data_IF_981374559228
#
_entry.id   IF_981374559228
#
_cell.length_a   1.000
_cell.length_b   1.000
_cell.length_c   1.000
_cell.angle_alpha   90.00
_cell.angle_beta   90.00
_cell.angle_gamma   90.00
#
_symmetry.space_group_name_H-M   'P 1'
#
loop_
_entity.id
_entity.type
_entity.pdbx_description
1 polymer ?
#
# COMPACT_ATOMS: atom_id res chain seq x y z
N UNK A 1 -14.22 11.44 -7.20
CA UNK A 1 -14.01 11.09 -6.02
C UNK A 1 -14.21 12.76 -5.03
N UNK A 2 -13.07 13.58 -5.70
CA UNK A 2 -13.27 14.63 -4.76
C UNK A 2 -14.66 15.32 -4.74
N UNK A 3 -15.28 15.97 -5.88
CA UNK A 3 -16.92 16.73 -5.84
C UNK A 3 -17.32 16.08 -4.85
N UNK A 4 -18.28 15.00 -4.83
CA UNK A 4 -18.80 13.74 -4.07
C UNK A 4 -18.44 14.60 -2.55
N UNK A 5 -16.88 14.32 -2.14
CA UNK A 5 -16.68 14.01 -0.43
C UNK A 5 -16.94 15.58 -0.07
N UNK A 6 -17.05 16.91 -0.76
CA UNK A 6 -18.51 17.84 -0.15
C UNK A 6 -19.33 17.63 0.30
N UNK A 7 -20.09 16.59 0.35
CA UNK A 7 -21.62 16.11 1.06
C UNK A 7 -21.24 15.68 1.93
N UNK A 8 -20.02 15.36 3.29
CA UNK A 8 -19.29 15.06 4.30
C UNK A 8 -19.33 16.39 5.40
N UNK A 9 -19.43 17.51 4.60
CA UNK A 9 -19.43 18.95 5.64
C UNK A 9 -21.11 19.12 5.18
N UNK A 10 -22.08 19.20 6.39
CA UNK A 10 -22.95 19.73 5.98
C UNK A 10 -22.58 21.79 5.91
N UNK A 11 -23.13 22.43 5.14
CA UNK A 11 -23.04 23.53 4.94
C UNK A 11 -21.13 24.27 5.17
N UNK A 12 -20.49 23.75 4.26
CA UNK A 12 -19.34 23.77 4.53
C UNK A 12 -18.67 25.29 4.58
N UNK A 13 -18.06 25.66 5.28
CA UNK A 13 -17.78 27.34 4.83
C UNK A 13 -16.33 27.57 4.36
N UNK A 14 -15.75 26.59 3.76
CA UNK A 14 -14.95 26.70 2.50
C UNK A 14 -15.81 26.91 1.20
N UNK A 15 -16.02 27.73 0.14
CA UNK A 15 -16.72 27.90 -0.31
C UNK A 15 -16.54 27.09 -1.89
N UNK A 16 -17.36 26.80 -2.68
CA UNK A 16 -17.32 25.82 -3.68
C UNK A 16 -15.92 25.54 -4.44
N UNK A 17 -15.58 27.09 -4.76
CA UNK A 17 -14.36 27.63 -5.91
C UNK A 17 -13.22 26.98 -4.94
N UNK A 18 -13.05 27.46 -3.78
CA UNK A 18 -12.07 26.83 -2.93
C UNK A 18 -11.81 25.97 -3.17
N UNK A 19 -12.71 24.75 -2.90
CA UNK A 19 -12.97 23.59 -2.65
C UNK A 19 -12.71 22.92 -3.79
N UNK A 20 -13.01 23.45 -5.17
CA UNK A 20 -13.12 23.04 -6.15
C UNK A 20 -11.46 23.42 -6.69
N UNK A 21 -10.63 24.30 -5.99
CA UNK A 21 -9.12 24.50 -6.48
C UNK A 21 -8.28 23.83 -6.23
N UNK A 22 -8.98 23.32 -4.46
CA UNK A 22 -7.93 22.42 -3.62
C UNK A 22 -7.52 20.98 -4.79
N UNK A 23 -9.23 20.45 -5.28
CA UNK A 23 -9.74 19.43 -6.06
C UNK A 23 -8.46 18.97 -7.35
N UNK A 24 -8.91 20.15 -7.89
CA UNK A 24 -7.75 20.88 -9.36
C UNK A 24 -6.43 20.49 -8.99
N UNK A 25 -5.89 21.43 -8.05
CA UNK A 25 -4.21 21.43 -7.72
C UNK A 25 -3.81 19.49 -7.37
N UNK A 26 -4.43 19.27 -6.18
CA UNK A 26 -4.60 17.73 -6.31
C UNK A 26 -4.58 16.61 -7.39
N UNK A 27 -5.50 16.89 -8.70
CA UNK A 27 -5.38 16.00 -9.74
C UNK A 27 -4.08 16.70 -10.52
N UNK A 28 -3.82 17.63 -10.49
CA UNK A 28 -2.54 18.21 -11.46
C UNK A 28 -1.00 17.60 -10.68
N UNK A 29 -1.10 18.07 -9.51
CA UNK A 29 0.21 17.27 -8.70
C UNK A 29 0.10 15.50 -9.04
N UNK A 30 -1.08 14.73 -9.13
CA UNK A 30 -0.82 13.58 -9.14
C UNK A 30 -0.75 13.27 -10.84
N UNK A 31 -1.04 13.74 -11.49
CA UNK A 31 -1.10 13.53 -13.09
C UNK A 31 0.12 14.06 -13.61
N UNK A 32 0.48 15.71 -13.08
CA UNK A 32 1.64 15.76 -13.76
C UNK A 32 3.04 15.68 -12.83
N UNK A 33 3.20 14.87 -12.15
CA UNK A 33 4.00 14.37 -11.41
C UNK A 33 4.64 12.73 -12.49
N UNK A 34 6.28 13.14 -12.52
CA UNK A 34 6.42 12.51 -12.99
C UNK A 34 6.40 11.22 -12.96
N UNK A 35 6.31 10.40 -11.44
CA UNK A 35 6.37 8.82 -11.29
C UNK A 35 5.05 8.08 -12.17
N UNK A 36 3.44 8.95 -12.03
CA UNK A 36 2.22 8.59 -12.58
C UNK A 36 2.44 8.51 -14.34
N UNK A 37 3.09 9.66 -15.02
CA UNK A 37 3.81 9.78 -16.34
C UNK A 37 5.04 8.25 -16.65
N UNK A 38 5.63 8.05 -15.59
CA UNK A 38 6.73 6.90 -16.31
C UNK A 38 5.69 5.50 -15.73
N UNK A 39 5.09 5.58 -15.00
CA UNK A 39 4.31 4.21 -14.87
C UNK A 39 3.24 3.84 -15.90
N UNK A 40 2.62 4.90 -16.70
CA UNK A 40 1.80 4.84 -17.80
C UNK A 40 2.61 4.38 -19.06
N UNK A 41 3.67 5.29 -19.13
CA UNK A 41 4.55 4.99 -20.19
C UNK A 41 5.11 3.68 -20.29
N UNK A 42 6.13 3.18 -18.87
CA UNK A 42 6.13 1.64 -18.79
C UNK A 42 5.13 0.60 -19.18
N UNK A 43 3.73 1.25 -19.11
CA UNK A 43 2.94 -0.35 -18.97
C UNK A 43 2.78 -1.33 -17.77
N UNK A 44 3.13 -0.36 -16.56
CA UNK A 44 3.56 -0.75 -15.36
C UNK A 44 2.08 -0.83 -14.60
N UNK A 45 1.96 -2.12 -13.88
CA UNK A 45 0.86 -2.30 -13.05
C UNK A 45 0.48 -1.65 -12.25
N UNK A 46 1.82 -0.74 -11.50
CA UNK A 46 1.22 0.49 -10.75
C UNK A 46 0.65 1.26 -11.35
N UNK A 47 0.28 1.65 -12.86
CA UNK A 47 -0.61 2.61 -13.50
C UNK A 47 -1.96 1.89 -12.85
N UNK A 48 -2.10 1.00 -13.50
CA UNK A 48 -3.31 -0.23 -13.49
C UNK A 48 -4.11 0.35 -11.69
N UNK A 49 -3.00 -0.18 -11.17
CA UNK A 49 -3.48 -0.07 -9.85
C UNK A 49 -3.80 1.06 -9.39
N UNK A 50 -3.57 1.91 -9.94
CA UNK A 50 -3.92 3.73 -9.14
C UNK A 50 -5.13 4.35 -10.36
N UNK A 51 -5.47 3.35 -11.25
CA UNK A 51 -6.79 4.12 -11.39
C UNK A 51 -8.24 2.92 -11.01
N UNK A 52 -7.94 1.63 -10.42
CA UNK A 52 -8.12 0.99 -10.06
C UNK A 52 -8.49 1.58 -8.09
N UNK A 53 -7.47 1.49 -7.69
CA UNK A 53 -7.31 2.26 -6.70
C UNK A 53 -8.59 4.08 -6.69
N UNK A 54 -8.46 4.36 -7.62
CA UNK A 54 -9.40 5.82 -7.72
C UNK A 54 -10.73 5.69 -7.94
N UNK A 55 -11.21 4.19 -8.65
CA UNK A 55 -12.41 3.96 -8.84
C UNK A 55 -13.14 3.42 -7.43
N UNK A 56 -12.50 2.08 -6.77
CA UNK A 56 -12.75 2.07 -5.12
C UNK A 56 -13.04 2.79 -4.66
N UNK A 57 -11.76 4.48 -4.37
CA UNK A 57 -12.09 5.41 -3.36
C UNK A 57 -13.48 6.13 -4.28
N UNK A 58 -13.71 5.74 -4.94
CA UNK A 58 -15.29 6.76 -5.84
C UNK A 58 -16.26 5.84 -5.75
N UNK A 59 -15.95 4.86 -5.30
CA UNK A 59 -17.32 4.17 -5.14
C UNK A 59 -17.52 4.04 -3.72
N UNK A 60 -16.16 3.77 -2.39
CA UNK A 60 -16.28 4.35 -0.96
C UNK A 60 -17.08 5.39 -1.12
N UNK A 61 -16.40 6.71 -1.54
CA UNK A 61 -17.20 7.67 -1.00
C UNK A 61 -18.42 7.60 -1.59
N UNK A 62 -19.32 7.41 -2.61
CA UNK A 62 -20.38 7.30 -3.18
C UNK A 62 -21.40 6.28 -2.09
N UNK A 63 -20.98 5.38 -1.64
CA UNK A 63 -21.19 3.60 -1.17
C UNK A 63 -21.78 4.93 0.21
N UNK A 64 -20.73 5.23 0.95
CA UNK A 64 -20.61 6.32 2.16
C UNK A 64 -21.96 7.46 2.12
N UNK A 65 -22.32 7.91 1.06
CA UNK A 65 -22.75 9.07 1.08
C UNK A 65 -24.01 8.81 0.91
N UNK A 66 -24.37 7.43 0.05
CA UNK A 66 -25.50 7.50 -0.32
C UNK A 66 -26.41 5.90 0.76
N UNK A 67 -25.14 5.84 1.97
CA UNK A 67 -25.94 4.80 3.02
C UNK A 67 -26.05 5.82 4.34
N UNK A 68 -24.82 6.15 4.56
CA UNK A 68 -25.22 7.30 5.74
C UNK A 68 -25.85 8.72 5.43
N UNK A 69 -25.72 9.08 4.50
CA UNK A 69 -26.52 10.31 4.44
C UNK A 69 -27.54 10.91 3.51
N UNK A 70 -27.58 10.40 2.45
CA UNK A 70 -29.00 10.22 1.66
C UNK A 70 -30.19 8.97 1.49
N UNK A 71 -29.17 7.88 2.55
CA UNK A 71 -30.38 7.12 2.76
C UNK A 71 -31.38 6.13 1.47
N UNK A 72 -30.42 5.87 0.41
CA UNK A 72 -30.63 6.03 -1.20
C UNK A 72 -30.44 4.16 -1.05
N UNK A 73 -31.57 3.11 -1.30
CA UNK A 73 -31.19 1.83 -1.00
C UNK A 73 -30.54 0.81 -2.10
N UNK A 74 -31.38 1.55 -2.94
CA UNK A 74 -30.47 0.70 -4.20
C UNK A 74 -29.23 1.41 -4.89
N UNK A 75 -29.18 2.97 -4.60
CA UNK A 75 -27.67 3.29 -4.98
C UNK A 75 -27.13 2.51 -3.99
N UNK A 76 -27.52 2.56 -2.59
CA UNK A 76 -26.72 1.86 -1.53
C UNK A 76 -25.98 0.42 -2.33
N UNK A 77 -26.95 -0.49 -2.45
CA UNK A 77 -26.53 -1.89 -2.89
C UNK A 77 -25.68 -1.74 -4.10
N UNK A 78 -26.43 -1.19 -5.70
CA UNK A 78 -24.93 -0.81 -6.42
C UNK A 78 -23.48 -0.70 -6.01
N UNK A 79 -23.36 0.49 -5.39
CA UNK A 79 -22.27 0.74 -4.44
C UNK A 79 -21.58 -0.06 -3.95
N UNK A 80 -22.17 -0.36 -3.23
CA UNK A 80 -22.01 -2.08 -2.08
C UNK A 80 -21.28 -2.82 -3.53
N UNK A 81 -21.86 -3.55 -4.41
CA UNK A 81 -21.23 -4.47 -4.74
C UNK A 81 -20.19 -4.43 -6.08
N UNK A 82 -20.35 -3.49 -6.49
CA UNK A 82 -19.75 -2.41 -7.35
C UNK A 82 -18.19 -2.13 -6.38
N UNK A 83 -17.73 -1.99 -5.25
CA UNK A 83 -16.90 -1.66 -4.35
C UNK A 83 -16.41 -3.08 -3.88
N UNK A 84 -17.17 -3.94 -3.98
CA UNK A 84 -16.71 -5.28 -3.70
C UNK A 84 -15.87 -5.57 -4.83
N UNK A 85 -16.54 -5.77 -5.61
CA UNK A 85 -16.13 -6.05 -7.20
C UNK A 85 -14.45 -4.99 -7.49
N UNK A 86 -14.24 -4.22 -6.89
CA UNK A 86 -13.34 -3.82 -7.18
C UNK A 86 -12.22 -3.24 -6.29
N UNK A 87 -12.36 -4.09 -5.12
CA UNK A 87 -11.45 -4.28 -4.19
C UNK A 87 -11.24 -5.75 -4.25
N UNK A 88 -11.88 -6.59 -4.33
CA UNK A 88 -11.31 -7.78 -4.91
C UNK A 88 -10.37 -7.66 -6.15
N UNK A 89 -10.74 -7.51 -7.16
CA UNK A 89 -10.10 -6.86 -8.46
C UNK A 89 -8.78 -6.73 -7.91
N UNK A 90 -8.54 -5.13 -7.06
CA UNK A 90 -7.42 -4.89 -6.73
C UNK A 90 -6.43 -5.41 -6.00
N UNK A 91 -6.85 -6.06 -5.36
CA UNK A 91 -6.12 -7.23 -4.16
C UNK A 91 -5.60 -8.17 -5.53
N UNK A 92 -6.45 -8.82 -6.51
CA UNK A 92 -6.39 -9.69 -7.29
C UNK A 92 -4.89 -9.21 -8.39
N UNK A 93 -4.74 -7.74 -9.20
CA UNK A 93 -3.94 -7.52 -9.74
C UNK A 93 -2.74 -7.07 -9.12
N UNK A 94 -2.85 -6.64 -7.63
CA UNK A 94 -1.66 -6.31 -6.62
C UNK A 94 -1.67 -6.56 -5.93
N UNK A 95 -1.03 -7.58 -5.22
CA UNK A 95 -1.35 -9.07 -3.72
C UNK A 95 -1.01 -8.07 -3.15
N UNK A 96 -0.39 -6.67 -2.49
CA UNK A 96 -0.28 -5.93 -1.53
C UNK A 96 -1.48 -4.78 -1.48
N UNK A 97 -2.28 -5.02 -1.72
CA UNK A 97 -3.55 -4.41 -1.66
C UNK A 97 -4.55 -5.43 -0.49
N UNK A 98 -4.24 -6.69 -0.22
CA UNK A 98 -5.02 -7.55 0.10
C UNK A 98 -6.03 -6.95 1.68
N UNK A 99 -4.71 -6.78 2.48
CA UNK A 99 -5.64 -6.04 3.72
C UNK A 99 -6.11 -4.67 3.58
N UNK A 100 -5.48 -3.88 2.71
CA UNK A 100 -6.48 -3.04 1.87
C UNK A 100 -7.22 -2.60 2.08
N UNK A 101 -7.74 -3.71 0.99
CA UNK A 101 -9.04 -4.25 0.47
C UNK A 101 -10.01 -4.84 1.36
N UNK A 102 -9.52 -5.40 1.86
CA UNK A 102 -10.46 -5.92 3.43
C UNK A 102 -11.04 -4.61 4.12
N UNK A 103 -9.87 -3.65 4.59
CA UNK A 103 -10.23 -2.56 5.02
C UNK A 103 -11.19 -1.66 4.00
N UNK A 104 -11.30 -1.36 3.11
CA UNK A 104 -12.16 -0.29 2.07
C UNK A 104 -13.48 -0.89 2.16
N UNK A 105 -13.35 -2.59 2.59
CA UNK A 105 -15.21 -2.95 2.39
C UNK A 105 -15.95 -3.24 3.75
N UNK A 106 -14.63 -2.72 4.85
CA UNK A 106 -15.60 -2.67 6.74
C UNK A 106 -16.63 -1.71 7.03
N UNK A 107 -16.90 -0.28 5.96
CA UNK A 107 -18.13 0.27 5.96
C UNK A 107 -19.19 -0.32 5.51
N UNK A 108 -19.03 -1.26 4.84
CA UNK A 108 -20.34 -2.53 4.12
C UNK A 108 -20.81 -2.63 5.26
N UNK A 109 -19.49 -3.51 6.58
CA UNK A 109 -20.21 -4.38 7.78
C UNK A 109 -21.74 -3.60 8.19
N UNK A 110 -21.69 -2.61 8.48
CA UNK A 110 -22.71 -1.35 8.84
C UNK A 110 -24.16 -1.58 8.09
N UNK A 111 -24.17 -1.97 7.12
CA UNK A 111 -25.12 -2.00 6.14
C UNK A 111 -26.00 -3.75 6.91
N UNK A 112 -25.10 -4.59 7.81
CA UNK A 112 -25.73 -5.70 8.28
C UNK A 112 -26.67 -5.52 9.49
N UNK A 113 -25.90 -4.37 10.11
CA UNK A 113 -26.64 -3.68 11.71
C UNK A 113 -28.13 -2.96 10.76
N UNK A 114 -27.85 -2.45 10.03
CA UNK A 114 -29.27 -1.79 9.84
C UNK A 114 -30.73 -2.91 9.83
N UNK A 115 -31.60 -2.28 10.86
CA UNK A 115 -33.04 -2.91 11.01
C UNK A 115 -33.85 -2.61 9.48
N UNK A 116 -34.38 -3.16 8.83
CA UNK A 116 -35.66 -2.89 7.81
C UNK A 116 -35.22 -3.23 6.45
N UNK A 117 -33.57 -3.52 6.73
CA UNK A 117 -33.28 -3.91 5.18
C UNK A 117 -32.64 -5.35 4.94
N UNK A 118 -33.55 -5.83 4.83
CA UNK A 118 -33.20 -7.63 4.79
C UNK A 118 -33.06 -7.75 3.08
N UNK A 119 -33.57 -7.40 2.13
CA UNK A 119 -33.27 -7.60 0.93
C UNK A 119 -32.06 -6.88 0.33
N UNK A 120 -32.11 -5.59 0.82
CA UNK A 120 -30.41 -5.01 0.31
C UNK A 120 -29.12 -6.01 1.04
N UNK A 121 -29.52 -6.93 2.45
CA UNK A 121 -28.38 -7.67 2.64
C UNK A 121 -28.36 -8.93 1.66
N UNK A 122 -29.08 -9.64 1.18
CA UNK A 122 -29.78 -10.32 0.14
C UNK A 122 -28.57 -9.75 -0.94
N UNK A 123 -28.99 -9.40 -1.42
CA UNK A 123 -28.21 -8.60 -2.80
C UNK A 123 -27.05 -7.91 -2.96
N UNK A 124 -26.57 -7.35 -1.76
CA UNK A 124 -25.11 -7.43 -1.65
C UNK A 124 -24.21 -8.27 -0.93
N UNK A 125 -24.81 -9.64 -0.33
CA UNK A 125 -24.28 -10.80 -0.31
C UNK A 125 -24.29 -11.69 -1.22
N UNK A 126 -25.24 -11.44 -2.38
CA UNK A 126 -25.41 -12.46 -3.68
C UNK A 126 -24.32 -11.33 -4.67
N UNK A 127 -24.13 -10.28 -4.61
CA UNK A 127 -23.31 -9.37 -5.43
C UNK A 127 -21.77 -10.01 -4.94
N UNK A 128 -21.57 -9.63 -3.62
CA UNK A 128 -20.29 -9.89 -3.05
C UNK A 128 -19.78 -11.49 -3.79
N UNK A 129 -20.42 -12.43 -3.52
CA UNK A 129 -19.97 -14.01 -3.62
C UNK A 129 -19.89 -13.90 -5.46
N UNK A 130 -21.03 -13.04 -6.34
CA UNK A 130 -20.94 -13.50 -7.47
C UNK A 130 -19.19 -12.41 -8.20
N UNK A 131 -19.07 -11.39 -7.35
CA UNK A 131 -18.18 -10.85 -7.80
C UNK A 131 -16.29 -11.49 -7.35
N UNK A 132 -16.86 -11.96 -5.99
CA UNK A 132 -15.54 -12.85 -5.85
C UNK A 132 -15.50 -14.12 -6.71
N UNK A 133 -16.44 -14.31 -7.07
CA UNK A 133 -16.69 -16.21 -7.99
C UNK A 133 -15.88 -15.88 -9.81
N UNK A 134 -16.40 -14.19 -10.02
CA UNK A 134 -15.94 -14.11 -11.19
C UNK A 134 -14.19 -13.53 -11.39
N UNK A 135 -13.86 -12.87 -9.99
CA UNK A 135 -12.07 -12.53 -9.89
C UNK A 135 -11.46 -13.65 -9.29
N UNK A 136 -11.91 -14.63 -8.74
CA UNK A 136 -11.24 -15.15 -7.68
C UNK A 136 -11.20 -17.19 -8.25
N UNK A 137 -12.73 -17.59 -8.91
CA UNK A 137 -12.04 -18.50 -9.76
C UNK A 137 -11.18 -19.14 -11.09
N UNK A 138 -10.84 -17.77 -11.37
CA UNK A 138 -10.26 -18.23 -12.75
C UNK A 138 -8.32 -18.40 -12.20
N UNK A 139 -8.29 -17.37 -11.62
CA UNK A 139 -7.01 -17.39 -10.52
C UNK A 139 -6.61 -18.62 -9.80
N UNK A 140 -7.30 -19.27 -8.78
CA UNK A 140 -7.43 -20.46 -8.27
C UNK A 140 -7.19 -21.91 -8.96
N UNK A 141 -8.28 -21.50 -10.19
CA UNK A 141 -8.02 -22.75 -11.21
C UNK A 141 -6.53 -22.70 -12.17
N UNK A 142 -6.39 -21.69 -12.50
CA UNK A 142 -5.15 -21.20 -13.14
C UNK A 142 -3.65 -21.93 -12.06
N UNK A 143 -3.61 -20.94 -11.00
CA UNK A 143 -2.37 -21.02 -10.08
C UNK A 143 -2.37 -22.52 -9.39
N UNK A 144 -3.31 -23.57 -9.53
CA UNK A 144 -3.39 -24.56 -8.59
C UNK A 144 -2.45 -25.71 -9.48
N UNK A 145 -2.00 -25.48 -10.18
CA UNK A 145 -0.57 -26.47 -10.59
C UNK A 145 0.42 -25.50 -11.11
N UNK A 146 0.62 -24.09 -10.67
CA UNK A 146 1.75 -23.26 -11.02
C UNK A 146 2.85 -23.63 -9.64
N UNK A 147 3.96 -23.57 -9.38
CA UNK A 147 4.61 -24.38 -8.45
C UNK A 147 5.44 -23.00 -7.93
N UNK A 148 5.68 -21.50 -8.78
CA UNK A 148 5.71 -20.50 -8.68
C UNK A 148 5.11 -19.94 -7.69
N UNK A 149 3.50 -19.68 -8.22
CA UNK A 149 2.57 -19.51 -7.55
C UNK A 149 2.43 -19.89 -6.04
N UNK A 150 2.64 -21.40 -5.58
CA UNK A 150 2.23 -21.46 -4.91
C UNK A 150 3.24 -21.75 -3.40
N UNK A 151 4.54 -21.01 -3.98
CA UNK A 151 5.85 -21.44 -3.39
C UNK A 151 6.11 -19.58 -2.94
N UNK A 152 5.63 -18.98 -3.83
CA UNK A 152 6.30 -17.69 -3.94
C UNK A 152 6.25 -16.76 -2.69
N UNK A 153 4.76 -16.71 -2.17
CA UNK A 153 4.29 -16.21 -0.77
C UNK A 153 5.29 -16.63 0.57
N UNK A 154 5.18 -18.20 0.48
CA UNK A 154 5.68 -18.63 2.14
C UNK A 154 7.41 -18.40 1.96
N UNK A 155 7.86 -18.70 0.52
CA UNK A 155 9.27 -18.23 0.42
C UNK A 155 9.53 -16.90 0.96
N UNK A 156 8.61 -16.10 0.60
CA UNK A 156 9.04 -14.48 0.55
C UNK A 156 8.76 -14.02 2.32
N UNK A 157 8.12 -14.81 2.92
CA UNK A 157 7.85 -14.41 4.34
C UNK A 157 9.09 -15.44 5.01
N UNK A 158 9.74 -16.55 4.85
CA UNK A 158 11.19 -17.24 5.59
C UNK A 158 11.87 -16.07 5.13
N UNK A 159 12.26 -15.42 3.93
CA UNK A 159 13.53 -14.43 3.44
C UNK A 159 13.34 -13.30 3.98
N UNK A 160 12.33 -12.99 4.06
CA UNK A 160 12.07 -11.15 4.54
C UNK A 160 11.94 -11.30 6.02
N UNK A 161 12.20 -12.28 6.89
CA UNK A 161 11.80 -12.73 7.96
C UNK A 161 13.07 -13.95 8.30
N UNK A 162 14.28 -13.94 7.88
CA UNK A 162 15.40 -14.50 7.83
C UNK A 162 16.15 -14.57 9.13
N UNK A 163 16.52 -12.90 9.77
CA UNK A 163 17.03 -12.87 10.77
C UNK A 163 16.62 -13.69 12.39
N UNK A 164 15.11 -13.36 11.91
CA UNK A 164 14.30 -13.82 13.21
C UNK A 164 13.86 -15.57 13.29
N UNK A 165 13.75 -16.00 11.92
CA UNK A 165 13.68 -17.13 11.71
C UNK A 165 14.84 -17.55 12.35
N UNK A 166 16.19 -17.59 11.54
CA UNK A 166 17.56 -18.09 12.15
C UNK A 166 18.05 -17.81 13.86
N UNK A 167 17.37 -16.81 14.29
CA UNK A 167 17.45 -16.72 15.67
C UNK A 167 16.29 -17.49 16.44
N UNK A 168 14.88 -17.85 16.06
CA UNK A 168 13.70 -19.11 16.50
C UNK A 168 14.68 -20.75 16.35
N UNK A 169 15.23 -20.85 15.36
CA UNK A 169 16.32 -22.17 14.54
C UNK A 169 17.16 -22.18 15.82
N UNK A 170 17.87 -21.34 16.16
CA UNK A 170 19.00 -21.88 16.92
C UNK A 170 18.15 -21.93 18.35
N UNK A 171 17.38 -21.41 18.99
CA UNK A 171 16.89 -21.13 19.98
C UNK A 171 16.42 -22.53 19.98
N UNK A 172 15.48 -23.39 19.10
CA UNK A 172 15.10 -24.26 19.10
C UNK A 172 15.74 -25.89 19.29
N UNK A 173 16.70 -25.63 18.74
CA UNK A 173 18.00 -25.98 18.48
C UNK A 173 18.95 -26.36 19.88
N UNK A 174 18.59 -25.19 20.69
CA UNK A 174 19.64 -25.60 21.80
C UNK A 174 18.52 -25.93 23.22
N UNK A 175 17.39 -25.56 23.13
CA UNK A 175 16.31 -25.84 24.15
C UNK A 175 16.25 -27.61 23.84
N UNK A 176 16.44 -27.97 23.03
CA UNK A 176 15.87 -29.69 22.43
C UNK A 176 14.15 -29.35 22.02
N UNK A 177 13.68 -28.56 21.52
CA UNK A 177 12.66 -28.63 21.49
C UNK A 177 11.63 -29.77 20.39
N UNK A 178 10.57 -30.57 21.04
CA UNK A 178 10.07 -31.41 19.87
C UNK A 178 9.24 -30.52 18.59
N UNK A 179 9.52 -31.43 17.67
CA UNK A 179 9.18 -30.38 16.59
C UNK A 179 9.05 -31.05 15.40
N UNK A 180 8.01 -30.85 14.65
CA UNK A 180 7.68 -31.99 13.58
C UNK A 180 8.73 -32.10 12.39
N UNK A 181 9.87 -31.58 12.44
CA UNK A 181 11.01 -31.66 12.01
C UNK A 181 11.96 -32.14 12.31
N UNK A 182 13.11 -33.09 12.06
CA UNK A 182 13.95 -33.69 12.30
C UNK A 182 15.29 -32.32 12.62
N UNK A 183 15.61 -32.71 13.83
CA UNK A 183 16.78 -32.02 14.35
C UNK A 183 18.42 -32.17 13.33
N UNK A 184 18.52 -33.24 12.71
CA UNK A 184 19.65 -32.71 11.39
C UNK A 184 19.14 -32.00 10.66
N UNK A 185 17.81 -31.66 10.05
CA UNK A 185 17.69 -31.04 9.12
C UNK A 185 17.36 -29.22 9.34
N UNK A 186 17.01 -29.44 10.75
CA UNK A 186 17.40 -28.20 11.20
C UNK A 186 18.28 -27.43 11.65
N UNK A 187 19.23 -28.40 11.81
CA UNK A 187 20.64 -27.79 12.23
C UNK A 187 21.03 -27.82 10.38
N UNK A 188 21.21 -28.21 9.57
CA UNK A 188 21.61 -28.02 8.05
C UNK A 188 20.53 -26.52 7.54
N UNK A 189 19.55 -26.61 7.68
CA UNK A 189 19.04 -25.77 7.27
C UNK A 189 19.27 -24.40 8.15
N UNK A 190 19.34 -24.17 9.39
CA UNK A 190 20.16 -23.01 10.07
C UNK A 190 21.05 -22.54 10.08
N UNK A 191 22.18 -23.86 9.70
CA UNK A 191 23.89 -23.57 8.83
C UNK A 191 23.69 -22.73 7.78
N UNK A 192 22.92 -23.17 6.69
CA UNK A 192 22.87 -22.22 5.51
C UNK A 192 22.11 -21.37 5.75
N UNK A 193 20.93 -20.73 6.46
CA UNK A 193 20.20 -19.76 6.56
C UNK A 193 21.16 -18.41 7.05
N UNK A 194 22.02 -19.47 8.40
CA UNK A 194 23.29 -18.21 8.71
C UNK A 194 24.26 -17.83 8.16
N UNK A 195 24.50 -18.90 6.94
CA UNK A 195 25.64 -18.37 5.99
C UNK A 195 25.17 -17.61 4.76
N UNK A 196 23.97 -18.21 4.77
CA UNK A 196 23.77 -17.10 3.21
C UNK A 196 23.35 -15.72 3.46
N UNK A 197 22.64 -15.25 5.03
CA UNK A 197 22.63 -13.86 5.74
C UNK A 197 23.70 -13.13 5.86
N UNK A 198 25.55 -13.74 6.08
CA UNK A 198 26.37 -13.05 5.96
C UNK A 198 27.16 -12.59 4.64
N UNK A 199 26.62 -14.03 3.62
CA UNK A 199 26.78 -13.75 2.59
C UNK A 199 26.09 -12.10 1.64
N UNK A 200 24.73 -12.09 2.19
CA UNK A 200 24.05 -11.53 1.57
C UNK A 200 24.13 -9.74 2.22
N UNK A 201 24.88 -9.62 3.10
CA UNK A 201 25.52 -8.53 4.01
C UNK A 201 26.35 -7.62 3.29
N UNK A 202 27.28 -8.77 2.66
CA UNK A 202 28.91 -8.18 1.89
C UNK A 202 28.55 -8.00 0.31
N UNK A 203 27.34 -8.64 -0.01
CA UNK A 203 26.60 -8.73 -1.62
C UNK A 203 26.89 -7.36 -1.99
N UNK A 204 27.06 -6.66 -3.17
CA UNK A 204 27.25 -5.56 -3.70
C UNK A 204 25.71 -4.62 -3.89
N UNK A 205 24.69 -5.08 -3.78
CA UNK A 205 23.59 -4.63 -3.40
C UNK A 205 23.15 -4.51 -2.40
N UNK A 206 23.34 -3.52 -1.10
CA UNK A 206 22.76 -3.77 -0.20
C UNK A 206 21.49 -2.68 -0.74
N UNK A 207 20.17 -3.16 -0.63
CA UNK A 207 19.18 -3.11 -1.20
C UNK A 207 18.54 -2.82 0.05
N UNK A 208 18.56 -3.16 1.41
CA UNK A 208 17.23 -3.58 2.72
C UNK A 208 17.94 -3.17 3.89
N UNK A 209 18.27 -1.57 4.15
CA UNK A 209 18.67 -1.24 5.38
C UNK A 209 18.10 -1.58 6.48
N UNK A 210 17.42 -1.36 6.63
CA UNK A 210 15.77 -1.62 7.49
C UNK A 210 15.88 -2.96 8.07
N UNK A 211 16.17 -4.09 7.34
CA UNK A 211 16.34 -5.69 7.60
C UNK A 211 17.58 -5.98 7.77
N UNK A 212 18.79 -5.48 7.03
CA UNK A 212 19.71 -5.26 7.78
C UNK A 212 20.98 -6.64 6.79
N UNK A 213 20.24 -6.86 6.01
CA UNK A 213 20.34 -8.18 5.16
C UNK A 213 19.35 -7.91 3.55
N UNK A 214 20.44 -8.41 2.27
CA UNK A 214 19.31 -8.43 1.26
C UNK A 214 18.59 -9.68 1.44
N UNK A 215 16.98 -9.62 1.03
CA UNK A 215 15.97 -10.37 0.68
C UNK A 215 16.15 -11.14 -0.62
N UNK A 216 16.49 -10.36 -1.55
CA UNK A 216 16.64 -10.46 -2.83
C UNK A 216 17.55 -11.44 -3.14
N UNK A 217 18.63 -11.53 -2.69
CA UNK A 217 19.80 -12.50 -2.78
C UNK A 217 19.37 -13.83 -1.95
N UNK A 218 18.58 -13.82 -0.61
CA UNK A 218 18.04 -15.12 -0.41
C UNK A 218 16.97 -15.49 -1.10
N UNK A 219 16.19 -14.97 -1.94
CA UNK A 219 14.87 -15.25 -2.56
C UNK A 219 15.89 -16.26 -3.99
N UNK A 220 16.01 -15.07 -4.84
CA UNK A 220 16.88 -15.39 -5.94
C UNK A 220 18.40 -15.99 -6.24
N UNK A 221 18.99 -15.46 -5.73
CA UNK A 221 20.23 -16.11 -5.98
C UNK A 221 20.37 -17.76 -6.37
N UNK A 222 21.03 -18.40 -7.42
CA UNK A 222 21.42 -19.19 -7.81
C UNK A 222 21.47 -20.49 -6.50
N UNK A 223 22.51 -19.73 -5.59
CA UNK A 223 23.04 -20.50 -4.74
C UNK A 223 22.50 -20.08 -3.05
N UNK A 224 21.00 -19.46 -3.53
CA UNK A 224 20.23 -18.90 -2.25
C UNK A 224 20.36 -19.81 -1.37
N UNK A 225 19.71 -19.56 -0.03
CA UNK A 225 18.94 -20.68 1.21
C UNK A 225 18.06 -20.61 0.50
N UNK A 226 16.53 -20.07 -0.73
CA UNK A 226 15.55 -20.66 -0.94
C UNK A 226 15.66 -22.19 -2.29
N UNK A 227 16.71 -22.26 -2.64
CA UNK A 227 16.74 -23.32 -3.64
C UNK A 227 17.37 -24.47 -2.44
N UNK A 228 18.51 -23.60 -1.39
CA UNK A 228 18.77 -24.69 -0.46
C UNK A 228 18.04 -25.74 0.31
N UNK A 229 17.39 -24.55 0.42
CA UNK A 229 15.98 -25.16 1.03
C UNK A 229 14.94 -26.30 0.56
N UNK A 230 14.89 -25.91 -0.67
CA UNK A 230 14.50 -26.62 -1.49
C UNK A 230 15.04 -28.25 -2.15
N UNK A 231 15.82 -28.10 -1.77
CA UNK A 231 17.01 -29.49 -1.65
C UNK A 231 16.59 -30.42 -0.24
N UNK A 232 16.35 -29.65 0.51
CA UNK A 232 15.78 -30.44 2.50
C UNK A 232 14.84 -31.11 1.91
N UNK A 233 13.61 -30.80 1.09
CA UNK A 233 12.25 -31.09 0.90
C UNK A 233 12.36 -31.25 -1.05
N UNK A 234 13.12 -32.33 -1.08
CA UNK A 234 12.75 -33.06 -2.94
C UNK A 234 11.40 -33.46 -3.37
N UNK A 235 11.03 -32.77 -4.18
CA UNK A 235 10.16 -32.85 -4.74
C UNK A 235 8.33 -32.66 -4.37
N UNK A 236 8.77 -32.32 -2.55
CA UNK A 236 7.22 -31.55 -2.16
C UNK A 236 7.26 -30.45 -1.61
N UNK A 237 6.81 -29.57 -2.51
CA UNK A 237 6.34 -28.61 -1.98
C UNK A 237 5.50 -27.89 -1.27
N UNK A 238 4.86 -28.70 -0.89
CA UNK A 238 3.66 -28.95 0.15
C UNK A 238 4.48 -29.05 1.55
N UNK A 239 5.30 -29.78 1.80
CA UNK A 239 6.00 -30.21 3.04
C UNK A 239 7.05 -28.59 2.92
N UNK A 240 7.65 -28.43 2.43
CA UNK A 240 8.51 -27.29 1.87
C UNK A 240 8.03 -25.42 1.92
N UNK A 241 6.35 -25.14 1.73
CA UNK A 241 5.48 -24.79 2.38
C UNK A 241 5.41 -24.20 3.41
N UNK A 242 4.85 -25.76 4.25
CA UNK A 242 4.83 -26.22 5.52
C UNK A 242 5.46 -25.35 6.27
N UNK A 243 6.71 -25.64 5.84
CA UNK A 243 7.79 -25.16 6.83
C UNK A 243 8.20 -24.28 6.77
N UNK A 244 8.24 -23.34 5.72
CA UNK A 244 8.61 -21.69 5.59
C UNK A 244 7.37 -21.32 6.53
N UNK A 245 5.79 -21.62 6.49
CA UNK A 245 4.68 -21.12 7.15
C UNK A 245 4.66 -20.93 8.68
N UNK A 246 5.06 -22.74 8.79
CA UNK A 246 5.56 -23.10 10.15
C UNK A 246 6.65 -22.09 10.80
N UNK A 247 7.77 -21.91 10.46
CA UNK A 247 8.51 -21.49 11.41
C UNK A 247 8.34 -19.30 11.15
N UNK A 248 7.52 -19.18 10.25
CA UNK A 248 6.97 -17.71 10.17
C UNK A 248 5.71 -17.59 11.28
N UNK A 249 4.84 -18.50 11.60
CA UNK A 249 4.03 -18.65 12.63
C UNK A 249 4.36 -18.58 14.08
N UNK A 250 5.67 -19.31 14.08
CA UNK A 250 6.56 -19.85 15.12
C UNK A 250 7.61 -18.47 16.12
N UNK A 251 7.83 -17.95 14.52
CA UNK A 251 8.47 -16.21 15.18
C UNK A 251 7.56 -15.53 15.78
N UNK A 252 5.85 -15.51 15.30
CA UNK A 252 5.30 -14.39 16.04
C UNK A 252 5.02 -15.08 17.30
N UNK A 253 4.80 -16.47 17.51
CA UNK A 253 4.52 -17.10 18.98
C UNK A 253 5.49 -16.68 20.04
N UNK A 254 6.50 -17.03 19.53
CA UNK A 254 8.18 -17.24 20.47
C UNK A 254 8.63 -15.80 20.68
N UNK A 255 8.56 -14.60 19.56
CA UNK A 255 9.20 -13.88 19.77
C UNK A 255 8.48 -12.46 19.19
N UNK A 256 7.08 -12.28 19.70
CA UNK A 256 6.36 -11.37 18.85
C UNK A 256 6.73 -9.84 19.08
N UNK A 257 7.31 -9.27 19.67
CA UNK A 257 8.14 -7.91 20.51
C UNK A 257 8.90 -7.95 19.16
N UNK A 258 10.23 -8.55 18.95
CA UNK A 258 10.58 -8.48 17.78
C UNK A 258 10.34 -8.38 16.58
N UNK A 259 9.38 -9.48 15.99
CA UNK A 259 8.04 -9.33 14.98
C UNK A 259 7.90 -7.72 15.08
N UNK A 260 7.41 -6.92 15.93
CA UNK A 260 6.65 -5.64 15.68
C UNK A 260 7.62 -4.63 15.63
N UNK A 261 8.79 -4.98 16.01
CA UNK A 261 10.37 -3.89 16.08
C UNK A 261 10.13 -4.13 14.45
N UNK A 262 10.64 -4.94 13.91
CA UNK A 262 10.90 -4.77 12.67
C UNK A 262 9.57 -4.29 11.48
N UNK A 263 8.47 -4.44 11.95
CA UNK A 263 7.13 -4.07 11.17
C UNK A 263 6.95 -2.33 11.63
N UNK A 264 7.57 -1.90 13.00
CA UNK A 264 7.36 -0.89 13.31
C UNK A 264 8.83 0.35 12.44
N UNK A 265 10.34 -0.61 12.37
CA UNK A 265 11.17 -0.14 11.32
C UNK A 265 10.81 0.11 10.49
N UNK A 266 9.60 -0.94 9.76
CA UNK A 266 9.21 -0.74 8.03
C UNK A 266 8.81 0.17 7.94
N UNK A 267 7.48 0.25 9.26
CA UNK A 267 6.75 1.45 8.91
C UNK A 267 6.88 3.00 8.68
N UNK A 268 8.47 3.09 9.57
CA UNK A 268 8.80 4.12 9.35
C UNK A 268 9.23 5.21 8.34
N UNK A 269 9.66 3.74 7.32
CA UNK A 269 10.00 3.76 6.16
C UNK A 269 9.07 5.15 5.32
N UNK A 270 8.17 5.13 5.09
CA UNK A 270 6.55 5.33 4.98
C UNK A 270 6.44 7.10 5.74
N UNK A 271 6.80 6.78 6.75
CA UNK A 271 6.19 8.18 7.85
C UNK A 271 7.65 8.95 7.79
N UNK A 272 8.79 8.74 7.95
CA UNK A 272 10.06 9.71 8.42
C UNK A 272 11.12 9.48 8.01
N UNK A 273 11.54 10.69 7.41
CA UNK A 273 11.30 11.42 7.77
C UNK A 273 10.71 12.48 6.80
N UNK A 274 9.94 11.84 5.98
CA UNK A 274 9.08 12.26 4.70
C UNK A 274 8.76 11.34 4.20
N UNK A 275 7.21 10.98 3.69
CA UNK A 275 6.70 10.56 2.80
C UNK A 275 7.43 9.66 1.22
N UNK A 276 7.37 8.60 1.60
CA UNK A 276 8.50 7.90 -0.05
C UNK A 276 7.23 7.78 -0.81
N UNK A 277 5.93 7.76 -0.99
CA UNK A 277 4.98 7.51 -1.79
C UNK A 277 5.35 8.63 -2.34
N UNK A 278 5.96 9.83 -2.64
CA UNK A 278 5.79 10.81 -3.06
C UNK A 278 7.32 10.67 -3.76
N UNK A 279 7.65 10.84 -4.95
CA UNK A 279 8.94 11.29 -5.10
C UNK A 279 9.22 12.57 -5.95
N UNK A 280 9.93 13.09 -5.16
CA UNK A 280 10.47 14.68 -5.65
C UNK A 280 11.60 15.02 -6.92
N UNK A 281 11.56 13.81 -7.21
CA UNK A 281 12.75 13.72 -7.91
C UNK A 281 12.40 13.97 -9.81
N UNK A 282 13.59 15.47 -10.29
CA UNK A 282 13.16 15.63 -11.20
C UNK A 282 13.14 14.97 -13.07
N UNK A 283 14.75 13.98 -12.19
CA UNK A 283 15.26 13.69 -13.34
C UNK A 283 15.66 11.91 -12.86
N UNK A 284 15.30 11.09 -14.24
CA UNK A 284 15.91 9.75 -13.91
C UNK A 284 16.82 9.12 -14.87
N UNK A 285 17.78 8.54 -14.79
CA UNK A 285 18.58 8.09 -15.33
C UNK A 285 18.21 6.42 -16.07
N UNK A 286 18.09 6.76 -17.06
CA UNK A 286 17.37 5.92 -17.55
C UNK A 286 18.99 4.61 -18.08
N UNK A 287 19.68 5.12 -18.43
CA UNK A 287 21.17 4.68 -18.51
C UNK A 287 21.42 3.06 -18.14
N UNK A 288 21.43 3.32 -16.38
CA UNK A 288 21.13 2.23 -15.54
C UNK A 288 20.32 1.32 -15.98
N UNK A 289 18.91 1.69 -16.57
CA UNK A 289 17.38 0.68 -16.58
C UNK A 289 17.77 -0.18 -17.81
N UNK A 290 18.54 1.08 -19.43
CA UNK A 290 18.54 -0.19 -20.34
C UNK A 290 19.90 -0.98 -20.33
N UNK A 291 21.05 -0.74 -19.33
CA UNK A 291 21.43 -2.06 -18.30
C UNK A 291 21.37 -2.84 -17.93
N UNK A 292 20.28 -2.60 -17.53
CA UNK A 292 19.58 -3.70 -16.97
C UNK A 292 18.97 -4.90 -17.80
N UNK A 293 18.14 -3.70 -18.38
CA UNK A 293 17.20 -4.94 -19.93
C UNK A 293 18.43 -5.58 -21.10
N UNK A 294 19.98 -4.90 -20.67
CA UNK A 294 20.86 -5.49 -21.97
C UNK A 294 21.49 -6.95 -20.62
N UNK A 295 21.56 -6.94 -19.58
CA UNK A 295 21.31 -8.10 -18.72
C UNK A 295 20.47 -8.99 -19.08
N UNK A 296 19.22 -8.96 -19.41
CA UNK A 296 18.33 -9.55 -19.35
C UNK A 296 17.80 -10.53 -20.79
N UNK A 297 18.64 -9.31 -21.94
CA UNK A 297 18.81 -9.35 -23.10
C UNK A 297 19.77 -10.76 -23.39
N UNK A 298 20.64 -10.95 -22.72
CA UNK A 298 22.06 -11.71 -22.41
C UNK A 298 21.64 -12.99 -22.16
N UNK A 299 20.33 -13.33 -21.42
CA UNK A 299 20.12 -14.85 -21.03
C UNK A 299 20.00 -15.44 -21.87
N UNK A 300 20.28 -17.09 -21.96
CA UNK A 300 20.80 -17.57 -23.61
C UNK A 300 19.32 -18.12 -23.87
N UNK A 301 18.89 -18.20 -23.26
CA UNK A 301 17.37 -18.88 -23.38
C UNK A 301 16.55 -17.87 -24.08
N UNK A 302 16.19 -16.04 -23.47
CA UNK A 302 15.55 -15.26 -24.71
C UNK A 302 16.49 -14.88 -26.22
N UNK A 303 18.08 -14.85 -25.80
CA UNK A 303 18.92 -14.85 -26.36
C UNK A 303 18.59 -15.18 -27.99
N UNK A 304 18.64 -16.79 -27.76
CA UNK A 304 18.30 -18.17 -28.63
C UNK A 304 17.05 -17.48 -29.74
N UNK A 305 15.83 -17.33 -29.23
CA UNK A 305 14.50 -17.04 -29.64
C UNK A 305 14.95 -15.61 -30.45
N UNK A 306 15.23 -14.59 -29.48
CA UNK A 306 15.64 -13.65 -30.12
C UNK A 306 15.87 -13.11 -31.37
N UNK A 307 17.32 -14.07 -31.75
CA UNK A 307 18.08 -13.42 -32.41
C UNK A 307 17.95 -14.00 -33.60
N UNK A 308 16.46 -14.64 -33.98
CA UNK A 308 15.83 -15.55 -34.86
C UNK A 308 14.79 -14.66 -35.52
N UNK A 309 14.25 -13.63 -35.26
CA UNK A 309 13.50 -12.72 -35.25
C UNK A 309 14.56 -11.20 -35.46
N UNK A 310 14.72 -10.41 -36.63
CA UNK A 310 15.32 -9.49 -36.84
C UNK A 310 15.00 -7.72 -36.35
N UNK A 311 13.44 -7.91 -36.22
CA UNK A 311 13.06 -6.79 -35.24
C UNK A 311 13.39 -6.74 -33.74
N UNK A 312 13.77 -7.51 -33.32
CA UNK A 312 14.53 -8.33 -31.77
C UNK A 312 15.77 -8.07 -32.00
N UNK A 313 16.57 -8.24 -33.01
CA UNK A 313 17.83 -8.29 -33.11
C UNK A 313 18.11 -6.28 -32.78
N UNK A 314 17.72 -5.54 -34.07
CA UNK A 314 17.50 -4.37 -33.88
C UNK A 314 17.21 -3.88 -32.60
N UNK A 315 16.51 -3.97 -32.03
CA UNK A 315 15.64 -3.56 -30.40
C UNK A 315 17.10 -4.01 -29.60
N UNK A 316 17.57 -5.21 -29.58
CA UNK A 316 18.38 -5.39 -28.31
C UNK A 316 20.16 -4.31 -28.52
N UNK A 317 19.77 -4.73 -30.12
CA UNK A 317 21.54 -3.21 -30.33
C UNK A 317 21.15 -1.89 -30.06
N UNK A 318 20.22 -1.37 -30.40
CA UNK A 318 20.14 0.10 -29.86
C UNK A 318 19.67 -0.18 -28.69
N UNK A 319 19.02 -1.08 -27.63
CA UNK A 319 18.86 -0.75 -26.21
C UNK A 319 20.77 -0.61 -25.70
N UNK A 320 21.40 -1.93 -26.21
CA UNK A 320 23.05 -1.59 -26.05
C UNK A 320 23.70 -0.07 -25.90
N UNK A 321 23.06 0.15 -27.56
CA UNK A 321 23.79 1.54 -28.00
C UNK A 321 23.22 2.75 -26.48
N UNK A 322 21.87 2.53 -26.36
CA UNK A 322 21.41 3.75 -24.81
C UNK A 322 22.11 3.45 -23.70
N UNK A 323 22.02 1.84 -23.59
CA UNK A 323 22.92 1.69 -21.94
C UNK A 323 24.43 2.63 -22.13
N UNK A 324 24.82 2.35 -23.27
CA UNK A 324 26.00 2.97 -22.85
C UNK A 324 25.88 4.59 -23.22
N UNK A 325 25.51 4.75 -23.45
CA UNK A 325 24.79 6.75 -23.53
C UNK A 325 23.81 7.12 -21.89
N UNK A 326 24.75 7.80 -21.29
CA UNK A 326 24.47 8.55 -20.29
C UNK A 326 22.80 9.16 -20.23
N UNK A 327 21.94 8.56 -20.88
CA UNK A 327 20.60 9.39 -21.00
C UNK A 327 19.53 9.61 -19.67
N UNK A 328 18.98 10.47 -19.76
CA UNK A 328 18.38 11.52 -18.70
C UNK A 328 17.14 11.58 -19.07
N UNK A 329 16.25 11.42 -18.49
CA UNK A 329 14.73 11.91 -18.34
C UNK A 329 14.65 12.97 -17.67
N UNK A 330 14.31 14.07 -18.05
CA UNK A 330 14.22 15.32 -17.39
C UNK A 330 12.61 15.52 -17.60
N UNK A 331 11.35 15.57 -16.02
CA UNK A 331 10.68 16.30 -16.56
C UNK A 331 10.66 17.66 -16.75
N UNK A 332 9.71 17.97 -18.38
CA UNK A 332 9.86 18.97 -18.71
C UNK A 332 9.90 20.15 -17.96
N UNK A 333 10.27 21.12 -17.74
CA UNK A 333 10.39 22.37 -17.01
C UNK A 333 9.50 23.06 -16.82
N UNK A 334 8.49 23.10 -17.55
CA UNK A 334 7.52 24.42 -17.69
C UNK A 334 6.17 24.38 -16.86
N UNK A 335 6.55 23.73 -15.75
CA UNK A 335 5.92 23.44 -14.57
C UNK A 335 6.96 23.00 -13.39
N UNK A 336 7.80 23.79 -12.83
CA UNK A 336 8.84 23.48 -11.57
C UNK A 336 7.84 23.79 -10.39
N UNK A 337 6.40 24.09 -10.23
CA UNK A 337 6.20 24.03 -9.29
C UNK A 337 5.67 22.65 -8.48
N UNK A 338 5.22 21.59 -9.77
CA UNK A 338 4.85 20.24 -9.26
C UNK A 338 5.67 19.42 -8.46
N UNK A 339 6.86 19.56 -9.11
CA UNK A 339 8.06 18.88 -7.93
C UNK A 339 7.73 19.51 -6.39
N UNK A 340 8.02 21.05 -6.29
CA UNK A 340 8.18 21.52 -5.17
C UNK A 340 6.78 21.04 -4.42
N UNK A 341 5.69 21.20 -5.36
CA UNK A 341 4.34 20.86 -4.38
C UNK A 341 4.76 18.96 -3.74
N UNK A 342 5.47 18.63 -4.72
CA UNK A 342 5.47 17.23 -4.08
C UNK A 342 6.18 16.66 -3.34
N UNK A 343 7.16 17.71 -3.28
CA UNK A 343 8.04 17.70 -2.16
C UNK A 343 7.59 18.40 -0.56
N UNK A 344 6.96 19.75 -0.82
CA UNK A 344 5.78 20.14 0.54
C UNK A 344 4.98 18.89 1.11
N UNK A 345 4.41 18.30 0.21
CA UNK A 345 3.42 16.61 0.65
C UNK A 345 4.15 15.71 1.06
N UNK A 346 5.16 15.27 0.63
CA UNK A 346 5.93 14.62 1.25
C UNK A 346 6.67 15.07 2.50
N UNK A 347 7.31 15.95 2.74
CA UNK A 347 7.54 16.21 4.23
C UNK A 347 6.24 16.67 5.54
N UNK A 348 5.14 17.04 4.71
CA UNK A 348 4.01 17.79 5.34
C UNK A 348 3.26 16.37 5.84
N UNK A 349 3.10 14.97 5.31
CA UNK A 349 2.32 14.25 5.44
C UNK A 349 2.21 14.00 7.10
N UNK A 350 3.29 13.48 7.76
CA UNK A 350 3.03 13.18 9.12
C UNK A 350 2.76 14.34 9.90
N UNK A 351 3.17 15.15 9.66
CA UNK A 351 2.41 16.52 10.37
C UNK A 351 0.75 16.27 9.93
N UNK A 352 0.39 16.54 9.36
CA UNK A 352 -1.00 16.77 8.60
C UNK A 352 -1.53 15.45 9.41
N UNK A 353 -1.04 14.25 9.27
CA UNK A 353 -2.03 12.84 9.58
C UNK A 353 -2.19 13.23 11.76
N UNK A 354 -0.91 13.91 11.73
CA UNK A 354 -1.20 13.82 13.57
C UNK A 354 -2.00 14.98 13.98
N UNK A 355 -1.85 16.29 13.18
CA UNK A 355 -3.01 17.23 13.38
C UNK A 355 -4.13 17.24 13.00
N UNK A 356 -4.25 16.03 11.53
CA UNK A 356 -6.22 15.57 11.69
C UNK A 356 -6.08 14.49 12.27
N UNK A 357 -5.28 13.70 13.17
CA UNK A 357 -6.12 12.97 14.01
C UNK A 357 -6.46 13.44 15.53
N UNK A 358 -5.49 14.59 15.76
CA UNK A 358 -6.04 15.29 17.31
C UNK A 358 -7.26 15.85 16.85
N UNK A 359 -7.48 16.64 15.97
CA UNK A 359 -8.74 17.68 15.70
C UNK A 359 -9.91 16.36 15.34
N UNK A 360 -9.39 15.52 14.62
CA UNK A 360 -11.00 14.39 14.53
C UNK A 360 -11.35 14.03 16.02
N UNK A 361 -10.01 13.63 17.01
CA UNK A 361 -10.20 13.34 18.28
C UNK A 361 -10.93 13.85 19.19
N UNK A 362 -10.61 15.62 18.43
CA UNK A 362 -11.75 16.84 19.57
C UNK A 362 -13.08 16.87 18.99
N UNK A 363 -12.82 16.30 17.53
CA UNK A 363 -14.73 16.54 16.89
C UNK A 363 -15.24 14.94 17.45
N UNK A 364 -14.97 14.36 17.87
CA UNK A 364 -15.94 12.78 18.22
C UNK A 364 -15.86 12.87 19.58
N UNK A 365 -15.12 13.58 20.61
CA UNK A 365 -15.10 13.43 21.84
C UNK A 365 -16.01 15.27 22.35
N UNK A 366 -16.40 15.65 22.14
CA UNK A 366 -17.27 17.27 22.22
C UNK A 366 -18.53 16.82 21.22
N UNK A 367 -19.46 16.85 22.40
CA UNK A 367 -21.17 16.89 22.05
C UNK A 367 -21.31 18.31 21.18
N UNK A 368 -22.24 18.35 20.05
CA UNK A 368 -23.04 19.47 19.71
C UNK A 368 -22.04 20.44 18.53
N UNK A 369 -21.11 21.22 19.20
CA UNK A 369 -20.34 22.06 18.75
C UNK A 369 -19.35 21.91 17.60
N UNK A 370 -18.89 20.38 17.11
CA UNK A 370 -18.36 20.83 16.29
C UNK A 370 -19.30 18.99 15.30
N UNK A 371 -20.66 19.04 15.45
CA UNK A 371 -21.12 18.09 14.93
C UNK A 371 -21.48 17.69 13.57
N UNK A 372 -21.35 19.16 12.50
CA UNK A 372 -21.31 19.04 11.40
C UNK A 372 -19.77 18.77 10.70
N UNK A 373 -18.90 18.28 11.67
CA UNK A 373 -17.41 17.98 11.17
C UNK A 373 -17.16 16.86 11.28
N UNK A 374 -18.40 15.56 11.76
CA UNK A 374 -18.15 14.35 12.28
C UNK A 374 -17.85 13.08 11.15
N UNK A 375 -18.10 13.70 9.98
CA UNK A 375 -18.88 13.09 8.58
C UNK A 375 -17.27 13.15 7.62
N UNK A 376 -16.99 14.03 7.77
CA UNK A 376 -15.49 14.57 7.05
C UNK A 376 -14.52 14.11 8.28
N UNK A 377 -14.30 14.48 9.47
CA UNK A 377 -13.55 13.53 10.42
C UNK A 377 -13.55 11.98 10.04
N UNK A 378 -14.57 11.16 10.21
CA UNK A 378 -14.61 9.93 9.93
C UNK A 378 -14.04 9.52 8.62
N UNK A 379 -14.20 10.23 7.27
CA UNK A 379 -13.77 10.16 6.09
C UNK A 379 -12.13 10.62 6.11
N UNK A 380 -11.76 11.01 6.97
CA UNK A 380 -10.50 11.85 7.10
C UNK A 380 -9.70 10.48 7.88
N UNK A 381 -9.82 10.28 8.38
CA UNK A 381 -9.13 9.08 9.94
C UNK A 381 -9.26 7.82 8.71
N UNK A 382 -10.51 7.56 8.33
CA UNK A 382 -10.81 6.28 7.59
C UNK A 382 -9.48 6.33 6.30
N UNK A 383 -9.17 6.74 5.76
CA UNK A 383 -8.07 7.67 4.55
C UNK A 383 -6.97 7.69 4.76
N UNK A 384 -6.29 8.11 5.97
CA UNK A 384 -5.56 7.54 6.52
C UNK A 384 -4.67 6.08 6.99
N UNK A 385 -6.14 5.65 7.53
CA UNK A 385 -6.14 4.63 8.03
C UNK A 385 -5.71 3.56 6.67
N UNK A 386 -6.44 3.49 5.77
CA UNK A 386 -6.22 2.96 4.78
C UNK A 386 -4.82 2.80 4.29
N UNK A 387 -3.99 3.97 4.25
CA UNK A 387 -2.81 3.95 3.64
C UNK A 387 -1.59 3.02 4.84
N UNK A 388 -2.48 3.15 6.19
CA UNK A 388 -1.87 2.64 7.40
C UNK A 388 -1.35 1.33 7.27
N UNK A 389 -2.43 0.73 6.66
CA UNK A 389 -2.96 -0.92 6.36
C UNK A 389 -2.12 -1.18 5.24
N UNK A 390 -2.23 -0.83 4.02
CA UNK A 390 -1.56 -0.87 2.70
C UNK A 390 0.52 -1.10 3.26
N UNK A 391 0.02 -0.15 4.32
CA UNK A 391 2.05 -0.27 4.78
C UNK A 391 1.94 -1.33 5.85
N UNK A 392 0.94 -1.45 6.30
CA UNK A 392 1.22 -2.41 7.58
C UNK A 392 1.52 -4.28 6.37
N UNK A 393 0.86 -4.48 5.40
CA UNK A 393 0.45 -5.60 5.23
C UNK A 393 2.08 -5.46 4.65
N UNK A 394 2.48 -4.31 3.47
CA UNK A 394 3.44 -4.18 2.95
C UNK A 394 4.72 -4.23 4.26
N UNK A 395 4.76 -4.03 5.52
CA UNK A 395 5.84 -4.30 6.23
C UNK A 395 5.78 -5.54 6.86
N UNK A 396 4.70 -6.00 6.89
CA UNK A 396 4.26 -7.74 7.40
C UNK A 396 4.62 -8.94 6.32
N UNK A 397 4.52 -8.36 5.18
CA UNK A 397 4.98 -9.99 4.02
C UNK A 397 5.95 -9.33 3.91
N UNK A 398 6.69 -8.07 3.23
CA UNK A 398 7.85 -7.94 2.77
C UNK A 398 8.71 -6.66 3.38
N UNK A 399 9.25 -5.72 2.38
CA UNK A 399 9.67 -4.20 2.90
C UNK A 399 9.39 -3.25 1.75
N UNK A 400 9.05 -2.13 2.96
CA UNK A 400 8.74 -1.08 2.18
C UNK A 400 9.91 -0.09 1.85
N UNK A 401 11.49 -0.97 1.59
CA UNK A 401 12.47 -0.57 0.69
C UNK A 401 12.04 -0.51 -0.52
N UNK A 402 11.51 -1.47 -0.71
CA UNK A 402 11.19 -1.60 -2.11
C UNK A 402 9.75 -0.75 -2.37
N UNK A 403 10.62 0.32 -3.31
CA UNK A 403 10.05 1.94 -3.81
C UNK A 403 8.55 1.36 -4.73
N UNK A 404 8.23 0.12 -5.19
CA UNK A 404 6.77 -0.11 -5.96
C UNK A 404 5.68 0.10 -5.01
N UNK A 405 6.33 -0.78 -3.84
CA UNK A 405 5.03 -0.68 -2.83
C UNK A 405 4.71 0.37 -2.33
N UNK A 406 5.43 1.27 -2.73
CA UNK A 406 4.81 2.61 -1.68
C UNK A 406 4.51 3.67 -2.46
N UNK A 407 5.23 3.51 -3.79
CA UNK A 407 4.73 4.61 -4.84
C UNK A 407 3.16 4.58 -5.81
N UNK A 408 2.89 3.08 -5.47
CA UNK A 408 1.47 2.77 -6.31
C UNK A 408 0.43 3.34 -5.02
N UNK A 409 0.58 3.99 -3.64
CA UNK A 409 -0.02 4.55 -2.81
C UNK A 409 -0.31 6.22 -3.06
N UNK A 410 0.32 6.77 -3.85
CA UNK A 410 0.76 8.16 -3.79
C UNK A 410 -0.95 8.67 -4.79
N UNK A 411 -1.94 8.07 -5.02
CA UNK A 411 -3.44 8.34 -5.31
C UNK A 411 -3.73 8.69 -3.91
N UNK A 412 -3.89 7.27 -3.08
CA UNK A 412 -4.82 7.35 -1.90
C UNK A 412 -3.92 8.56 -1.11
N UNK A 413 -2.80 8.44 -0.39
CA UNK A 413 -1.82 9.40 0.46
C UNK A 413 -2.05 10.99 -0.08
N UNK A 414 -2.27 11.47 -0.95
CA UNK A 414 -2.74 12.41 -2.12
C UNK A 414 -3.98 12.62 -1.32
N UNK A 415 -5.08 12.37 -1.72
CA UNK A 415 -6.67 12.18 -1.47
C UNK A 415 -6.44 12.33 -0.55
N UNK A 416 -5.87 11.25 0.87
CA UNK A 416 -6.06 11.52 2.25
C UNK A 416 -5.40 12.93 2.95
N UNK A 417 -4.27 13.23 2.46
CA UNK A 417 -3.87 14.43 2.82
C UNK A 417 -4.46 15.77 2.26
N UNK A 418 -5.64 15.22 1.09
CA UNK A 418 -6.29 16.71 0.82
C UNK A 418 -7.69 16.83 1.51
N UNK A 419 -7.92 15.69 1.74
CA UNK A 419 -9.29 15.48 2.76
C UNK A 419 -8.72 15.84 4.02
N UNK A 420 -7.64 16.06 3.89
CA UNK A 420 -7.21 15.99 5.90
C UNK A 420 -6.82 17.92 5.62
N UNK A 421 -6.35 18.31 4.71
CA UNK A 421 -6.30 19.43 4.95
C UNK A 421 -7.40 20.40 4.60
N UNK A 422 -8.24 20.11 3.76
CA UNK A 422 -9.73 20.55 4.29
C UNK A 422 -10.44 20.77 5.36
N UNK A 423 -10.64 19.48 5.74
CA UNK A 423 -11.07 19.00 7.04
C UNK A 423 -9.90 20.07 8.31
N UNK A 424 -9.17 20.50 8.21
CA UNK A 424 -8.40 21.33 9.26
C UNK A 424 -8.60 22.60 8.62
N UNK A 425 -9.00 23.15 7.44
CA UNK A 425 -9.52 24.48 7.64
C UNK A 425 -11.15 24.67 7.58
N UNK A 426 -11.65 23.61 7.00
CA UNK A 426 -13.07 23.94 7.82
C UNK A 426 -13.31 23.84 9.36
N UNK A 427 -12.22 23.15 10.42
CA UNK A 427 -12.08 23.59 11.00
C UNK A 427 -11.65 24.84 12.31
N UNK A 428 -10.48 24.97 11.76
CA UNK A 428 -10.11 26.59 11.73
C UNK A 428 -11.29 27.43 11.81
N UNK A 429 -11.87 27.80 10.58
CA UNK A 429 -12.91 28.57 10.11
C UNK A 429 -14.22 28.47 11.18
N UNK A 430 -14.05 27.32 11.52
CA UNK A 430 -15.38 27.32 12.40
C UNK A 430 -14.65 27.48 13.50
N UNK A 431 -13.46 27.34 14.28
CA UNK A 431 -12.60 27.88 15.65
C UNK A 431 -12.49 29.29 15.72
N UNK A 432 -12.61 29.85 14.29
CA UNK A 432 -12.67 31.51 14.28
C UNK A 432 -13.83 32.28 14.09
N UNK A 433 -14.98 31.87 13.85
CA UNK A 433 -16.33 32.05 13.75
C UNK A 433 -16.95 32.25 15.14
N UNK A 434 -16.71 31.11 16.03
CA UNK A 434 -17.08 30.25 17.30
C UNK A 434 -16.65 31.84 18.38
N UNK A 435 -14.96 31.98 17.70
CA UNK A 435 -14.48 33.26 18.81
C UNK A 435 -15.30 33.99 18.60
N UNK A 436 -15.09 34.83 17.33
CA UNK A 436 -15.97 36.03 16.57
C UNK A 436 -17.25 35.96 17.51
N UNK A 437 -18.23 35.23 17.41
CA UNK A 437 -19.58 35.13 18.23
C UNK A 437 -19.56 35.46 19.61
N UNK A 438 -18.49 34.76 20.47
CA UNK A 438 -18.74 34.92 21.91
C UNK A 438 -17.77 36.41 22.14
N UNK A 439 -16.94 36.94 21.06
CA UNK A 439 -16.40 38.60 21.56
C UNK A 439 -17.72 39.40 21.31
N UNK A 440 -18.67 39.04 20.02
CA UNK A 440 -19.83 39.94 20.18
C UNK A 440 -21.13 39.68 21.42
N UNK A 441 -21.18 38.60 21.93
CA UNK A 441 -21.73 38.54 23.05
C UNK A 441 -20.95 38.70 24.26
N UNK A 442 -21.13 39.92 24.84
CA UNK A 442 -20.09 40.62 26.26
C UNK A 442 -21.35 39.94 27.47
N UNK A 443 -21.01 38.93 28.17
CA UNK A 443 -22.24 38.97 29.50
C UNK A 443 -22.64 39.95 30.17
N UNK A 444 -23.69 39.84 29.38
CA UNK A 444 -25.08 40.39 29.78
C UNK A 444 -26.15 40.17 30.97
N UNK A 445 -25.56 40.18 32.27
CA UNK A 445 -26.28 39.63 33.22
C UNK A 445 -25.81 39.70 34.81
N UNK A 446 -25.95 40.42 35.76
CA UNK A 446 -26.02 40.96 36.95
C UNK A 446 -24.42 41.71 37.23
N UNK A 447 -25.47 42.62 37.27
CA UNK A 447 -25.10 43.52 38.48
C UNK A 447 -25.03 45.13 38.53
N UNK A 448 -26.42 45.33 38.75
CA UNK A 448 -26.28 46.58 39.23
C UNK A 448 -27.94 46.84 39.92
N UNK A 449 -28.02 47.57 40.89
CA UNK A 449 -27.25 47.27 42.72
C UNK A 449 -28.47 46.55 43.18
#
# INVERSE_FOLDING_TARGET
TWKRARIFVPNPRIGRVAHDLLGLAGAAIFLLQWQTIVFEKEIRPEGICAFALSITFYLLIQFLACFFLEHRRTATVAYAIALAFTAIFLASIKPSFGLASLFVLSPIIALFWRSGWWWQKVWVSLGFVFSAAVLLLPEHFLSRNDEMSRTFLPTTLFVVHAELIRDQLANDLAKNVSLPYSRDRLERLYLALRTEIEKSRTARQYAYHSVGFDADFLMYDPNSIAVQARREFPGDVTALCAFYRFYYGRIWEKRPLQVLAKVARQMQIFYLPYCRAYDPRISRKLGGDYRYSVVSFSDPMCRKVWMDYPPAVDFMNRTEELARRELRFRQPLLLPLIPIAVLLMSISYSTSLAVALILAGIVALTSGRWRRLHFIAALVVFSFSFNAACCLEVATIISLEIRRYMTVQMYSTLLAQLLGFWFILEFVVQMWECRRQRALQPTGAGDKP
#
